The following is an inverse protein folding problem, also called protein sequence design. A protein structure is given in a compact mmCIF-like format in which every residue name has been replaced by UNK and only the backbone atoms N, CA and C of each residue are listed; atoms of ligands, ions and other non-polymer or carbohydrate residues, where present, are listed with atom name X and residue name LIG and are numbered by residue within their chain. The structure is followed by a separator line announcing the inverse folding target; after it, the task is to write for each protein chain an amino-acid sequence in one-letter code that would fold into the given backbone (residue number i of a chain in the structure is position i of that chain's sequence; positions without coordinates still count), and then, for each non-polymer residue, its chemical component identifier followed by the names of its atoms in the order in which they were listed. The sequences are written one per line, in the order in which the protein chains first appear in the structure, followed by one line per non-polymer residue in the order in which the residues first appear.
data_IF_245277437571
#
_entry.id   IF_245277437571
#
_cell.length_a   1.000
_cell.length_b   1.000
_cell.length_c   1.000
_cell.angle_alpha   90.00
_cell.angle_beta   90.00
_cell.angle_gamma   90.00
#
_symmetry.space_group_name_H-M   'P 1'
#
loop_
_entity.id
_entity.type
_entity.pdbx_description
1 polymer ?
#
# COMPACT_ATOMS: atom_id res chain seq x y z
N UNK A 1 14.06 -9.24 4.25
CA UNK A 1 13.74 -8.39 5.32
C UNK A 1 12.16 -7.46 4.71
N UNK A 2 11.39 -8.22 5.74
CA UNK A 2 10.34 -6.79 6.15
C UNK A 2 10.20 -5.84 7.07
N UNK A 3 9.61 -4.75 6.62
CA UNK A 3 9.08 -3.18 7.53
C UNK A 3 8.11 -3.18 7.23
N UNK A 4 7.75 -2.75 8.87
CA UNK A 4 6.55 -2.37 8.45
C UNK A 4 6.26 -0.60 9.11
N UNK A 5 5.45 0.28 8.55
CA UNK A 5 5.92 1.35 8.62
C UNK A 5 3.98 2.06 9.16
N UNK A 6 3.98 2.29 10.29
CA UNK A 6 2.53 3.10 11.02
C UNK A 6 2.48 4.46 10.56
N UNK A 7 1.37 5.04 11.32
CA UNK A 7 0.79 6.52 10.47
C UNK A 7 1.88 7.54 11.52
N UNK A 8 2.58 7.58 11.62
CA UNK A 8 3.53 8.17 12.66
C UNK A 8 4.91 8.87 11.75
N UNK A 9 4.97 9.99 11.66
CA UNK A 9 6.48 10.35 11.32
C UNK A 9 7.79 9.58 12.52
N UNK A 10 7.67 9.29 13.35
CA UNK A 10 8.73 8.64 14.00
C UNK A 10 8.97 7.19 13.09
N UNK A 11 7.68 6.65 13.20
CA UNK A 11 7.64 5.00 12.38
C UNK A 11 8.01 5.34 11.13
N UNK A 12 7.81 6.67 10.65
CA UNK A 12 7.99 6.44 9.21
C UNK A 12 9.54 6.81 8.64
N UNK A 13 10.48 7.51 9.71
CA UNK A 13 11.67 7.49 9.56
C UNK A 13 12.52 6.54 10.10
N UNK A 14 11.96 6.06 11.28
CA UNK A 14 12.39 4.66 11.46
C UNK A 14 12.73 3.49 10.95
N UNK A 15 11.83 3.10 10.00
CA UNK A 15 11.13 2.24 8.85
C UNK A 15 12.22 2.83 7.56
N UNK A 16 12.54 4.15 7.08
CA UNK A 16 13.61 4.99 6.42
C UNK A 16 14.69 4.18 7.13
N UNK A 17 15.40 4.89 8.05
CA UNK A 17 16.54 4.29 8.62
C UNK A 17 16.56 2.51 8.50
N UNK A 18 15.51 1.80 8.83
CA UNK A 18 16.48 0.50 9.13
C UNK A 18 15.63 -0.12 7.42
N UNK A 19 15.05 0.63 6.76
CA UNK A 19 15.75 0.26 4.93
C UNK A 19 17.17 0.06 4.51
N UNK A 20 17.17 1.85 4.96
CA UNK A 20 19.10 1.91 4.87
C UNK A 20 20.03 1.16 5.10
N UNK A 21 19.81 0.82 6.26
CA UNK A 21 20.90 -0.69 6.90
C UNK A 21 20.78 -1.93 6.46
N UNK A 22 19.39 -2.49 5.77
CA UNK A 22 19.10 -3.25 5.68
C UNK A 22 19.97 -3.87 4.22
N UNK A 23 19.47 -2.82 3.23
CA UNK A 23 19.86 -2.13 1.66
C UNK A 23 21.13 -2.44 1.50
N UNK A 24 22.01 -1.64 3.04
CA UNK A 24 23.73 -1.58 2.41
C UNK A 24 24.07 -2.82 2.86
N UNK A 25 23.19 -3.94 3.52
CA UNK A 25 23.80 -5.02 4.24
C UNK A 25 23.08 -6.45 3.46
N UNK A 26 22.95 -5.92 1.79
CA UNK A 26 22.62 -6.58 0.93
C UNK A 26 21.29 -7.30 0.57
N UNK A 27 20.44 -6.77 1.49
CA UNK A 27 19.07 -7.40 1.99
C UNK A 27 17.90 -6.82 0.63
N UNK A 28 17.25 -7.49 0.40
CA UNK A 28 15.92 -7.03 -0.38
C UNK A 28 14.77 -7.11 0.55
N UNK A 29 14.28 -5.72 0.51
CA UNK A 29 13.38 -5.13 1.07
C UNK A 29 11.41 -5.35 0.79
N UNK A 30 10.73 -5.93 1.88
CA UNK A 30 9.03 -5.79 1.51
C UNK A 30 8.89 -4.33 2.26
N UNK A 31 8.11 -3.63 2.42
CA UNK A 31 7.56 -2.21 2.62
C UNK A 31 5.98 -2.35 2.89
N UNK A 32 5.74 -2.13 4.20
CA UNK A 32 4.34 -2.43 4.69
C UNK A 32 3.77 -0.86 4.46
N UNK A 33 3.30 0.25 3.27
CA UNK A 33 3.32 1.13 3.74
C UNK A 33 1.67 1.71 3.73
N UNK A 34 0.90 0.25 3.67
CA UNK A 34 -0.32 0.83 3.63
C UNK A 34 -1.60 0.68 4.86
N UNK A 35 -0.23 1.48 6.05
CA UNK A 35 -0.92 1.99 7.14
C UNK A 35 -0.80 3.30 6.94
N UNK A 36 -0.63 3.80 5.97
CA UNK A 36 -0.11 5.61 6.37
C UNK A 36 -1.40 6.20 5.60
N UNK A 37 -1.90 7.16 6.43
CA UNK A 37 -2.89 7.78 5.92
C UNK A 37 -2.94 8.58 4.31
N UNK A 38 -4.16 8.93 3.99
CA UNK A 38 -4.15 9.33 2.50
C UNK A 38 -4.18 10.88 2.58
N UNK A 39 -3.58 11.29 1.26
CA UNK A 39 -3.79 12.28 0.76
C UNK A 39 -4.87 13.04 1.41
N UNK A 40 -4.52 14.75 1.90
CA UNK A 40 -5.85 15.35 2.56
C UNK A 40 -6.21 14.75 4.27
N UNK A 41 -5.50 14.41 5.08
CA UNK A 41 -6.43 13.62 6.16
C UNK A 41 -5.80 14.51 7.14
N UNK A 42 -6.88 14.57 8.21
CA UNK A 42 -6.63 15.86 9.05
C UNK A 42 -5.15 15.01 9.75
N UNK A 43 -4.42 16.37 10.36
CA UNK A 43 -3.30 16.02 11.00
C UNK A 43 -3.31 17.39 12.03
N UNK A 44 -3.15 17.16 13.54
CA UNK A 44 -2.85 18.39 14.46
C UNK A 44 -4.34 18.88 14.85
N UNK A 45 -5.34 17.63 15.57
CA UNK A 45 -6.50 18.64 15.50
C UNK A 45 -7.33 19.09 14.15
N UNK A 46 -6.65 19.03 12.85
CA UNK A 46 -7.06 20.28 11.68
C UNK A 46 -6.06 21.35 10.99
N UNK A 47 -5.38 21.07 12.07
CA UNK A 47 -4.64 22.34 11.20
C UNK A 47 -3.59 22.07 10.14
N UNK A 48 -3.48 21.03 9.87
CA UNK A 48 -2.69 20.71 8.83
C UNK A 48 -3.44 19.91 7.96
N UNK A 49 -3.05 19.69 6.82
CA UNK A 49 -3.38 18.30 6.11
C UNK A 49 -2.30 17.46 5.69
N UNK A 50 -2.79 16.31 5.65
CA UNK A 50 -1.22 14.93 4.79
C UNK A 50 -1.45 15.42 3.60
N UNK A 51 0.08 15.34 2.99
CA UNK A 51 0.52 15.46 1.70
C UNK A 51 0.11 13.94 0.96
N UNK A 52 -0.25 12.76 1.48
CA UNK A 52 -0.20 11.78 0.86
C UNK A 52 0.50 10.47 0.78
N UNK A 53 1.34 9.58 0.71
CA UNK A 53 1.58 7.94 0.52
C UNK A 53 3.24 8.83 -0.13
N UNK A 54 3.17 9.68 -1.34
CA UNK A 54 3.68 9.93 -2.59
C UNK A 54 5.08 10.34 -1.84
N UNK A 55 5.13 10.98 -1.43
CA UNK A 55 6.23 12.01 -0.86
C UNK A 55 6.91 11.38 0.44
N UNK A 56 6.61 10.35 0.96
CA UNK A 56 7.20 9.34 1.57
C UNK A 56 7.75 8.19 1.00
N UNK A 57 6.90 7.80 0.02
CA UNK A 57 7.70 6.68 -1.01
C UNK A 57 9.04 7.41 -2.01
N UNK A 58 8.66 8.54 -2.31
CA UNK A 58 10.00 9.26 -2.71
C UNK A 58 11.11 8.95 -1.85
N UNK A 59 10.72 8.86 -0.46
CA UNK A 59 11.66 8.97 0.15
C UNK A 59 12.39 7.94 0.92
N UNK A 60 11.63 6.57 0.44
CA UNK A 60 12.59 5.29 0.61
C UNK A 60 12.80 4.72 -0.85
N UNK A 61 12.48 5.23 -1.75
CA UNK A 61 12.98 4.80 -2.89
C UNK A 61 14.56 5.81 -2.63
N UNK A 62 15.09 6.99 -2.87
CA UNK A 62 15.36 7.74 -2.10
C UNK A 62 16.73 6.80 -1.38
N UNK A 63 16.49 6.52 -0.30
CA UNK A 63 17.19 5.89 1.23
C UNK A 63 18.02 4.07 0.16
N UNK A 64 16.75 3.82 -0.98
CA UNK A 64 17.30 2.50 -1.32
C UNK A 64 18.09 2.67 -2.25
N UNK A 65 17.88 3.80 -2.88
CA UNK A 65 19.40 3.90 -4.19
C UNK A 65 20.03 4.50 -3.73
N UNK A 66 20.72 5.21 -2.34
CA UNK A 66 21.96 6.08 -2.03
C UNK A 66 22.84 4.78 -0.85
N UNK A 67 21.46 3.65 -0.55
CA UNK A 67 22.54 2.68 0.60
C UNK A 67 23.16 1.64 -0.69
N UNK A 68 23.79 1.69 -1.95
CA UNK A 68 24.23 0.90 -2.42
C UNK A 68 25.26 -0.44 -1.96
N UNK A 69 25.05 -1.68 -2.77
CA UNK A 69 25.58 -2.97 -2.57
C UNK A 69 27.01 -2.91 -2.99
N UNK A 70 28.09 -2.45 -2.41
CA UNK A 70 29.16 -2.05 -2.85
C UNK A 70 29.43 -1.57 -4.30
N UNK A 71 28.63 -1.02 -4.87
CA UNK A 71 28.80 -0.15 -6.01
C UNK A 71 28.55 -0.86 -7.43
N UNK A 72 27.91 -2.40 -7.05
CA UNK A 72 27.94 -3.20 -8.28
C UNK A 72 26.51 -3.43 -8.66
N UNK A 73 25.11 -3.42 -7.54
CA UNK A 73 23.50 -3.84 -8.05
C UNK A 73 23.39 -2.58 -6.79
N UNK A 74 22.15 -2.14 -7.36
CA UNK A 74 21.33 -1.08 -6.67
C UNK A 74 20.40 -2.21 -5.90
N UNK A 75 20.15 -1.21 -4.79
CA UNK A 75 19.08 -1.62 -3.88
C UNK A 75 17.54 -2.17 -4.42
N UNK A 76 16.84 -2.75 -4.17
CA UNK A 76 15.32 -3.23 -4.47
C UNK A 76 14.63 -3.27 -3.02
N UNK A 77 13.69 -2.48 -3.44
CA UNK A 77 12.38 -3.02 -2.43
C UNK A 77 10.87 -2.96 -3.19
N UNK A 78 10.41 -4.08 -2.21
CA UNK A 78 8.87 -3.45 -2.54
C UNK A 78 8.03 -3.15 -1.96
N UNK A 79 7.17 -2.01 -1.97
CA UNK A 79 6.51 -1.52 -1.05
C UNK A 79 4.56 -2.17 -1.29
N UNK A 80 3.62 -2.69 -0.31
CA UNK A 80 2.63 -3.03 -0.22
C UNK A 80 1.56 -2.00 0.06
N UNK A 81 0.55 -2.27 -0.46
CA UNK A 81 -0.31 -1.53 -0.68
C UNK A 81 -2.29 -2.11 -0.10
N UNK A 82 -2.94 -1.89 0.53
CA UNK A 82 -4.76 -2.83 0.39
C UNK A 82 -4.95 -1.98 -0.93
N UNK A 83 -5.74 -2.78 -1.66
CA UNK A 83 -6.85 -2.38 -3.22
C UNK A 83 -7.83 -1.41 -2.99
N UNK A 84 -7.87 -1.43 -1.09
CA UNK A 84 -9.01 -0.14 -0.79
C UNK A 84 -8.65 0.99 -0.11
N UNK A 85 -6.96 1.13 -0.05
CA UNK A 85 -6.50 2.74 0.06
C UNK A 85 -6.91 3.73 -1.08
N UNK A 86 -7.34 5.20 0.08
CA UNK A 86 -7.95 6.27 -0.57
C UNK A 86 -6.60 6.04 -1.67
N UNK A 87 -5.45 6.42 -1.88
CA UNK A 87 -4.71 7.03 -2.97
C UNK A 87 -4.21 5.53 -4.29
N UNK A 88 -4.78 4.59 -4.23
CA UNK A 88 -4.68 3.62 -4.83
C UNK A 88 -4.35 3.82 -5.96
N UNK A 89 -5.42 4.59 -6.73
CA UNK A 89 -5.21 5.04 -8.35
C UNK A 89 -4.10 5.69 -8.72
N UNK A 90 -3.74 6.44 -7.74
CA UNK A 90 -2.27 7.17 -7.92
C UNK A 90 -1.37 6.11 -7.73
N UNK A 91 -0.90 5.27 -6.69
CA UNK A 91 -0.13 4.57 -6.69
C UNK A 91 -0.09 3.47 -7.88
N UNK A 92 -1.23 2.87 -8.14
CA UNK A 92 -0.60 1.95 -9.22
C UNK A 92 -0.02 2.50 -10.48
N UNK A 93 -0.61 3.88 -10.74
CA UNK A 93 0.55 4.81 -11.54
C UNK A 93 2.18 4.72 -11.41
N UNK A 94 2.25 4.59 -10.45
CA UNK A 94 3.91 5.45 -10.06
C UNK A 94 4.80 4.95 -10.84
N UNK A 95 4.91 4.00 -11.27
CA UNK A 95 5.64 3.31 -11.84
C UNK A 95 5.77 3.91 -13.72
N UNK A 96 4.81 3.48 -14.13
CA UNK A 96 4.94 4.12 -15.20
C UNK A 96 5.52 4.84 -15.64
N UNK A 97 5.55 4.90 -17.22
CA UNK A 97 6.41 5.93 -18.05
C UNK A 97 6.05 7.53 -18.51
N UNK A 98 4.67 7.72 -18.18
CA UNK A 98 3.27 8.80 -18.04
C UNK A 98 3.52 9.45 -17.41
N UNK A 99 3.49 10.76 -17.32
CA UNK A 99 3.71 11.87 -16.39
C UNK A 99 5.00 12.44 -16.04
N UNK A 100 4.81 13.29 -15.26
CA UNK A 100 6.61 13.81 -14.56
C UNK A 100 7.08 12.82 -13.86
N UNK A 101 8.50 13.08 -13.24
CA UNK A 101 9.56 12.56 -12.26
C UNK A 101 8.89 13.33 -11.01
N UNK A 102 8.03 14.35 -10.73
CA UNK A 102 7.66 14.50 -9.74
C UNK A 102 5.90 13.87 -9.41
N UNK A 103 5.73 12.97 -9.88
CA UNK A 103 3.92 12.58 -9.66
C UNK A 103 4.42 10.57 -9.90
N UNK A 104 5.97 10.54 -9.93
CA UNK A 104 6.22 9.59 -9.67
C UNK A 104 7.35 8.90 -8.90
N UNK A 105 7.22 7.26 -8.78
CA UNK A 105 8.40 6.50 -7.69
C UNK A 105 8.70 5.37 -8.65
N UNK A 106 9.35 5.46 -9.55
CA UNK A 106 9.74 3.86 -10.47
C UNK A 106 10.44 3.29 -10.27
N UNK A 107 11.32 3.37 -9.03
CA UNK A 107 13.02 2.40 -8.72
C UNK A 107 12.47 1.77 -7.81
N UNK A 108 11.29 2.11 -6.96
CA UNK A 108 10.56 1.00 -6.45
C UNK A 108 9.48 -0.38 -7.19
N UNK A 109 9.31 -1.27 -6.52
CA UNK A 109 8.16 -2.25 -7.26
C UNK A 109 7.27 -2.43 -6.29
N UNK A 110 5.87 -2.71 -6.77
CA UNK A 110 5.18 -2.29 -5.54
C UNK A 110 3.61 -3.64 -5.81
N UNK A 111 3.08 -3.69 -4.31
CA UNK A 111 2.44 -5.10 -4.68
C UNK A 111 0.84 -4.34 -4.05
N UNK A 112 0.19 -5.29 -4.59
CA UNK A 112 -1.41 -4.49 -4.06
C UNK A 112 -2.15 -5.96 -3.51
N UNK A 113 -2.36 -5.83 -2.17
CA UNK A 113 -3.19 -6.72 -1.27
C UNK A 113 -4.41 -6.82 -1.73
N UNK A 114 -4.90 -7.88 -1.86
CA UNK A 114 -6.50 -8.13 -2.50
C UNK A 114 -7.02 -9.26 -1.54
N UNK A 115 -8.14 -9.04 -1.52
CA UNK A 115 -9.47 -9.63 -0.17
C UNK A 115 -10.09 -10.28 -1.43
N UNK A 116 -10.69 -11.38 -0.86
CA UNK A 116 -11.77 -12.35 -1.35
C UNK A 116 -13.13 -11.01 -1.67
N UNK A 117 -13.27 -10.33 -0.92
CA UNK A 117 -14.66 -9.16 -0.68
C UNK A 117 -14.46 -8.77 -2.20
N UNK A 118 -12.97 -8.14 -2.73
CA UNK A 118 -12.65 -7.60 -4.01
C UNK A 118 -13.27 -8.11 -4.73
N UNK A 119 -13.08 -9.49 -5.11
CA UNK A 119 -13.24 -10.45 -6.12
C UNK A 119 -14.71 -10.79 -6.47
N UNK A 120 -15.82 -10.73 -5.14
CA UNK A 120 -16.80 -10.86 -5.25
C UNK A 120 -17.24 -9.50 -5.57
N UNK A 121 -17.14 -8.58 -5.54
CA UNK A 121 -17.20 -7.23 -6.44
C UNK A 121 -16.98 -7.05 -7.51
N UNK A 122 -16.16 -7.34 -8.00
CA UNK A 122 -15.58 -7.56 -9.31
C UNK A 122 -16.65 -8.43 -10.14
N UNK A 123 -17.13 -9.56 -9.51
CA UNK A 123 -17.44 -10.77 -10.51
C UNK A 123 -19.12 -9.95 -10.59
N UNK A 124 -19.57 -9.47 -9.71
CA UNK A 124 -21.04 -8.64 -9.50
C UNK A 124 -20.91 -7.54 -10.20
N UNK A 125 -20.01 -6.71 -10.80
CA UNK A 125 -19.95 -5.39 -11.50
C UNK A 125 -20.43 -4.25 -10.25
N UNK A 126 -19.94 -4.32 -8.63
CA UNK A 126 -20.02 -3.51 -8.14
C UNK A 126 -18.91 -2.64 -7.37
N UNK A 127 -18.96 -1.35 -6.82
CA UNK A 127 -18.45 -0.95 -6.66
C UNK A 127 -17.62 -0.92 -5.16
N UNK A 128 -16.10 -0.61 -5.36
CA UNK A 128 -15.66 -0.89 -3.70
C UNK A 128 -14.91 0.79 -3.07
N UNK A 129 -15.18 0.72 -2.15
CA UNK A 129 -15.28 1.89 -1.23
C UNK A 129 -13.41 2.13 -1.07
N UNK A 130 -13.03 3.24 -0.98
CA UNK A 130 -11.42 3.34 -1.09
C UNK A 130 -11.90 4.78 0.50
N UNK A 131 -11.11 3.82 1.16
CA UNK A 131 -10.65 4.59 2.80
C UNK A 131 -9.10 5.12 3.22
N UNK A 132 -8.84 6.01 3.84
CA UNK A 132 -7.82 6.64 4.34
C UNK A 132 -7.99 5.81 6.01
N UNK A 133 -6.34 4.68 5.67
CA UNK A 133 -6.59 3.72 7.18
C UNK A 133 -7.08 4.72 8.39
N UNK A 134 -6.76 6.02 8.72
CA UNK A 134 -6.77 6.14 10.07
C UNK A 134 -8.30 7.08 10.55
N UNK A 135 -8.90 6.69 9.22
CA UNK A 135 -10.49 7.24 9.48
C UNK A 135 -11.43 5.63 9.51
N UNK A 136 -10.71 4.64 9.43
CA UNK A 136 -11.15 3.41 9.55
C UNK A 136 -10.18 2.30 10.71
N UNK A 137 -10.41 2.49 12.49
CA UNK A 137 -9.20 1.94 13.43
C UNK A 137 -9.78 0.61 13.09
N UNK A 138 -8.88 -0.09 12.86
CA UNK A 138 -8.63 -1.68 13.37
C UNK A 138 -9.09 -2.49 11.66
N UNK A 139 -9.53 -1.35 10.76
CA UNK A 139 -9.45 -2.13 9.02
C UNK A 139 -8.36 -2.36 8.71
N UNK A 140 -7.22 -2.03 8.65
CA UNK A 140 -5.92 -2.65 7.99
C UNK A 140 -5.56 -3.88 9.14
N UNK A 141 -6.01 -4.46 10.54
CA UNK A 141 -5.63 -5.02 11.25
C UNK A 141 -6.55 -6.25 11.12
N UNK A 142 -7.58 -6.06 10.62
CA UNK A 142 -8.54 -7.12 10.43
C UNK A 142 -8.70 -7.81 8.94
N UNK A 143 -7.52 -6.71 7.69
CA UNK A 143 -7.56 -7.60 6.72
C UNK A 143 -6.52 -8.42 6.56
N UNK A 144 -7.49 -9.44 5.70
CA UNK A 144 -6.76 -10.47 5.61
C UNK A 144 -7.54 -11.76 6.94
N UNK A 145 -8.65 -11.44 7.68
CA UNK A 145 -8.95 -11.92 8.20
C UNK A 145 -10.53 -12.22 8.37
N UNK A 146 -11.60 -13.04 8.76
CA UNK A 146 -12.73 -13.17 8.24
C UNK A 146 -13.42 -12.05 9.16
N UNK A 147 -13.17 -11.56 9.87
CA UNK A 147 -13.49 -9.57 10.44
C UNK A 147 -13.79 -8.96 9.45
N UNK A 148 -13.19 -8.86 8.86
CA UNK A 148 -12.99 -8.05 7.71
C UNK A 148 -14.14 -7.50 7.25
N UNK A 149 -14.74 -8.23 6.20
CA UNK A 149 -15.76 -8.09 5.43
C UNK A 149 -16.80 -7.62 6.36
N UNK A 150 -17.03 -7.52 7.59
CA UNK A 150 -17.92 -7.14 8.43
C UNK A 150 -17.83 -5.32 9.06
N UNK A 151 -16.55 -5.36 8.93
CA UNK A 151 -16.03 -4.03 9.57
C UNK A 151 -16.03 -3.39 8.10
N UNK A 152 -15.39 -3.80 7.28
CA UNK A 152 -15.12 -2.67 5.71
C UNK A 152 -16.94 -2.46 5.39
N UNK A 153 -18.31 -3.25 5.08
CA UNK A 153 -19.13 -2.61 5.32
C UNK A 153 -19.38 -1.73 6.11
N UNK A 154 -19.37 -2.20 7.47
CA UNK A 154 -19.75 -1.46 8.96
C UNK A 154 -19.46 0.40 8.15
N UNK A 155 -17.88 -0.02 7.73
CA UNK A 155 -17.54 1.82 7.75
C UNK A 155 -17.97 2.89 6.14
N UNK A 156 -17.71 1.34 5.25
CA UNK A 156 -18.56 1.41 3.87
C UNK A 156 -20.45 2.74 4.34
N UNK A 157 -21.30 1.75 5.03
CA UNK A 157 -22.39 2.62 5.40
C UNK A 157 -22.50 3.88 6.19
N UNK A 158 -21.29 4.25 7.30
CA UNK A 158 -21.36 5.22 7.54
C UNK A 158 -20.85 6.44 6.95
N UNK A 159 -21.93 7.49 6.99
CA UNK A 159 -21.63 8.56 6.35
C UNK A 159 -21.43 10.01 6.46
N UNK A 160 -20.27 9.82 8.07
CA UNK A 160 -19.21 10.55 9.07
C UNK A 160 -17.86 10.49 8.32
N UNK A 161 -18.08 9.20 7.35
CA UNK A 161 -16.36 8.88 7.27
C UNK A 161 -16.28 9.39 6.15
N UNK A 162 -15.08 10.19 5.76
CA UNK A 162 -14.66 10.62 4.01
C UNK A 162 -14.14 9.08 3.57
N UNK A 163 -14.43 9.14 2.57
CA UNK A 163 -14.30 8.21 1.35
C UNK A 163 -14.66 8.26 -0.40
N UNK A 164 -14.14 7.33 -1.11
CA UNK A 164 -14.67 7.50 -1.91
C UNK A 164 -14.82 5.96 -2.83
N UNK A 165 -15.50 6.40 -3.89
CA UNK A 165 -16.03 4.55 -4.59
C UNK A 165 -14.93 5.10 -6.16
N UNK A 166 -14.82 3.65 -6.84
CA UNK A 166 -14.17 3.04 -7.75
C UNK A 166 -15.10 1.73 -8.51
N UNK A 167 -15.22 1.67 -9.43
CA UNK A 167 -15.52 0.63 -10.17
C UNK A 167 -14.48 -0.46 -9.57
N UNK A 168 -15.41 -2.14 -9.14
CA UNK A 168 -13.55 -2.79 -9.02
C UNK A 168 -13.55 -3.62 -10.12
N UNK A 169 -14.50 -3.31 -11.45
CA UNK A 169 -13.91 -3.61 -12.46
C UNK A 169 -12.97 -2.76 -13.13
N UNK A 170 -13.25 -1.63 -13.53
CA UNK A 170 -12.50 -0.83 -13.54
C UNK A 170 -11.18 -0.55 -13.20
N UNK A 171 -10.84 -0.18 -11.60
CA UNK A 171 -9.74 -0.64 -11.04
C UNK A 171 -8.75 -1.83 -10.94
N UNK A 172 -9.35 -3.00 -11.27
CA UNK A 172 -9.36 -4.22 -11.39
C UNK A 172 -8.41 -4.11 -12.91
N UNK A 173 -9.13 -3.59 -13.88
CA UNK A 173 -8.25 -3.20 -15.11
C UNK A 173 -7.37 -2.20 -15.33
N UNK A 174 -7.52 -1.46 -14.32
CA UNK A 174 -5.92 -0.51 -14.64
C UNK A 174 -5.09 -1.03 -13.63
N UNK A 175 -4.96 -1.76 -12.95
CA UNK A 175 -3.94 -2.80 -11.90
C UNK A 175 -3.40 -3.70 -13.07
N UNK A 176 -4.15 -4.41 -13.74
CA UNK A 176 -3.83 -4.81 -14.80
C UNK A 176 -3.07 -4.62 -15.94
N UNK A 177 -3.74 -3.63 -16.31
CA UNK A 177 -3.10 -2.83 -17.82
C UNK A 177 -1.88 -1.95 -17.08
N UNK A 178 -1.22 -1.57 -15.97
CA UNK A 178 0.09 -1.03 -15.19
C UNK A 178 0.78 -2.12 -15.17
N UNK A 179 0.00 -3.13 -14.75
CA UNK A 179 1.42 -4.69 -14.48
C UNK A 179 1.31 -5.34 -15.64
N UNK A 180 1.06 -5.09 -16.84
CA UNK A 180 0.98 -5.82 -18.47
C UNK A 180 2.15 -4.42 -19.11
N UNK A 181 2.34 -3.13 -18.78
CA UNK A 181 3.09 -1.87 -19.08
C UNK A 181 4.22 -2.00 -18.54
N UNK A 182 4.39 -2.53 -17.37
CA UNK A 182 5.22 -2.05 -16.71
C UNK A 182 6.23 -3.26 -15.89
N UNK A 183 5.16 -4.43 -15.86
CA UNK A 183 6.00 -5.87 -15.67
C UNK A 183 5.96 -6.00 -14.30
N UNK A 184 5.90 -5.08 -13.88
CA UNK A 184 6.18 -5.21 -11.63
C UNK A 184 5.50 -4.47 -10.72
N UNK A 185 4.19 -5.01 -11.01
CA UNK A 185 3.01 -4.54 -10.05
C UNK A 185 2.47 -6.28 -9.29
N UNK A 186 2.82 -6.56 -8.31
CA UNK A 186 2.58 -7.49 -7.87
C UNK A 186 1.01 -8.02 -7.22
N UNK A 187 0.37 -8.96 -7.19
CA UNK A 187 -0.96 -9.40 -7.02
C UNK A 187 -0.73 -10.08 -5.48
N UNK A 188 -1.15 -9.46 -3.99
CA UNK A 188 -1.02 -10.65 -3.21
C UNK A 188 -2.53 -10.68 -2.76
N UNK A 189 -2.94 -11.85 -3.11
CA UNK A 189 -3.82 -12.72 -2.26
C UNK A 189 -4.52 -12.68 -0.68
N UNK A 190 -4.31 -11.75 -0.01
CA UNK A 190 -4.22 -11.58 1.54
C UNK A 190 -5.03 -12.67 2.55
N UNK A 191 -6.54 -13.01 1.74
CA UNK A 191 -6.90 -14.16 2.44
C UNK A 191 -6.24 -15.56 2.50
N UNK A 192 -5.96 -15.65 1.22
CA UNK A 192 -4.64 -16.98 1.04
C UNK A 192 -3.51 -16.82 1.57
N UNK A 193 -2.72 -15.93 1.46
CA UNK A 193 -1.17 -15.51 2.35
C UNK A 193 -1.80 -15.96 4.07
N UNK A 194 -2.99 -15.90 4.64
CA UNK A 194 -3.12 -16.01 6.12
C UNK A 194 -3.79 -17.45 6.39
N UNK A 195 -4.36 -17.91 5.34
CA UNK A 195 -5.42 -19.38 5.55
C UNK A 195 -4.46 -20.22 4.98
N UNK A 196 -3.46 -20.15 3.94
CA UNK A 196 -2.92 -21.41 3.32
C UNK A 196 -1.50 -21.14 3.92
N UNK A 197 -0.66 -20.26 5.38
CA UNK A 197 0.23 -20.64 5.62
C UNK A 197 0.77 -21.46 6.56
N UNK A 198 1.89 -21.64 6.34
CA UNK A 198 2.49 -22.90 7.58
C UNK A 198 2.69 -22.20 8.79
N UNK A 199 2.25 -21.01 9.22
CA UNK A 199 2.27 -20.42 10.61
C UNK A 199 0.75 -20.15 10.93
N UNK A 200 1.38 -20.77 12.37
CA UNK A 200 -0.20 -21.10 13.37
C UNK A 200 -1.00 -19.53 13.74
N UNK A 201 -0.63 -18.40 13.64
CA UNK A 201 -0.79 -16.94 13.87
C UNK A 201 -1.21 -16.50 12.62
N UNK A 202 -1.57 -15.31 12.76
CA UNK A 202 -1.56 -14.14 11.63
C UNK A 202 -0.19 -13.66 10.85
N UNK A 203 -0.14 -13.68 9.59
CA UNK A 203 0.88 -13.12 9.22
C UNK A 203 0.76 -11.75 8.52
N UNK A 204 1.01 -10.44 9.33
CA UNK A 204 1.05 -9.49 8.73
C UNK A 204 2.31 -9.50 7.41
N UNK A 205 1.54 -9.38 5.85
CA UNK A 205 2.62 -9.46 5.09
C UNK A 205 3.05 -8.16 4.79
N UNK A 206 4.03 -7.85 5.41
CA UNK A 206 4.97 -6.25 4.55
C UNK A 206 6.01 -6.80 3.68
#
# INVERSE_FOLDING_TARGET
VLVDSDDTLPSIFSSDMAIGRYVAQRAGIGINAGRIRGINSRIRGGEVQHTGVIPFLKKFEATVRCCTQNGVRGGSATVHFPIWHQEIEDILVLKNNKGTEDNRVRKLDYSIQISKLFYERFIKNEDITLFSPNNTPGLYEAFGMPEFDELYLKYEKDKSIPKSTVGAQELFMDLLKERAETGRIYIMNIDHCNTHSSFKDKVYMS
#
